data_IF_900920193832
#
_entry.id   IF_900920193832
#
_cell.length_a   1.000
_cell.length_b   1.000
_cell.length_c   1.000
_cell.angle_alpha   90.00
_cell.angle_beta   90.00
_cell.angle_gamma   90.00
#
_symmetry.space_group_name_H-M   'P 1'
#
loop_
_entity.id
_entity.type
_entity.pdbx_description
1 polymer ?
#
# COMPACT_ATOMS: atom_id res chain seq x y z
N UNK A 1 -8.78 2.57 -27.55
CA UNK A 1 -7.21 3.22 -26.50
C UNK A 1 -7.50 3.81 -26.09
N UNK A 2 -7.30 5.30 -26.46
CA UNK A 2 -7.31 6.78 -26.23
C UNK A 2 -8.28 6.81 -24.70
N UNK A 3 -9.36 6.50 -24.80
CA UNK A 3 -10.70 6.44 -23.87
C UNK A 3 -9.63 5.09 -22.71
N UNK A 4 -9.76 3.95 -22.83
CA UNK A 4 -9.12 3.57 -21.96
C UNK A 4 -7.71 4.28 -20.91
N UNK A 5 -6.71 4.69 -22.06
CA UNK A 5 -5.90 5.46 -21.22
C UNK A 5 -6.22 6.52 -20.35
N UNK A 6 -6.87 7.34 -20.94
CA UNK A 6 -7.48 8.30 -20.54
C UNK A 6 -8.04 7.96 -18.79
N UNK A 7 -8.96 6.86 -19.19
CA UNK A 7 -9.22 6.40 -17.74
C UNK A 7 -8.56 5.88 -16.97
N UNK A 8 -7.36 5.30 -17.14
CA UNK A 8 -6.21 4.44 -16.08
C UNK A 8 -5.41 5.61 -15.84
N UNK A 9 -5.26 6.67 -16.48
CA UNK A 9 -4.18 8.18 -16.11
C UNK A 9 -5.40 8.39 -15.18
N UNK A 10 -6.73 9.24 -14.88
CA UNK A 10 -7.80 9.59 -14.10
C UNK A 10 -7.02 8.68 -12.82
N UNK A 11 -7.67 7.45 -12.89
CA UNK A 11 -7.58 6.54 -11.94
C UNK A 11 -6.39 6.72 -11.02
N UNK A 12 -5.08 6.65 -12.18
CA UNK A 12 -3.95 6.82 -11.47
C UNK A 12 -3.51 8.71 -10.30
N UNK A 13 -3.56 9.23 -11.28
CA UNK A 13 -3.97 10.90 -10.57
C UNK A 13 -5.06 11.01 -9.40
N UNK A 14 -5.71 9.82 -9.30
CA UNK A 14 -6.85 9.93 -8.31
C UNK A 14 -5.77 9.41 -7.27
N UNK A 15 -5.17 8.27 -7.36
CA UNK A 15 -3.77 7.84 -6.10
C UNK A 15 -3.70 9.04 -5.26
N UNK A 16 -2.46 9.65 -6.27
CA UNK A 16 -1.65 10.39 -5.76
C UNK A 16 -2.14 12.03 -5.27
N UNK A 17 -3.53 12.58 -5.93
CA UNK A 17 -4.02 14.05 -6.14
C UNK A 17 -4.82 13.83 -4.81
N UNK A 18 -5.49 13.08 -4.81
CA UNK A 18 -7.11 12.33 -3.78
C UNK A 18 -7.05 11.24 -2.42
N UNK A 19 -6.63 10.28 -2.94
CA UNK A 19 -6.66 9.11 -1.91
C UNK A 19 -5.35 9.77 -0.97
N UNK A 20 -3.62 9.95 -1.17
CA UNK A 20 -2.95 9.88 -0.20
C UNK A 20 -3.31 11.13 0.14
N UNK A 21 -3.44 12.21 -0.36
CA UNK A 21 -3.55 13.30 0.59
C UNK A 21 -4.93 13.25 2.05
N UNK A 22 -5.93 13.17 1.37
CA UNK A 22 -6.90 12.24 2.34
C UNK A 22 -6.67 11.60 3.35
N UNK A 23 -5.67 10.45 2.93
CA UNK A 23 -5.08 9.76 3.98
C UNK A 23 -4.08 10.41 4.96
N UNK A 24 -3.63 11.31 4.55
CA UNK A 24 -2.80 11.89 5.79
C UNK A 24 -3.63 12.65 6.33
N UNK A 25 -4.44 13.80 6.16
CA UNK A 25 -4.99 14.44 6.88
C UNK A 25 -6.07 13.90 7.74
N UNK A 26 -6.62 12.43 7.28
CA UNK A 26 -7.26 11.41 8.35
C UNK A 26 -7.05 11.03 9.52
N UNK A 27 -5.08 11.00 9.17
CA UNK A 27 -4.44 10.29 10.07
C UNK A 27 -3.60 10.99 10.91
N UNK A 28 -3.89 12.14 10.79
CA UNK A 28 -2.90 13.32 11.85
C UNK A 28 -3.59 13.43 12.93
N UNK A 29 -4.58 12.48 13.48
CA UNK A 29 -5.22 12.97 14.93
C UNK A 29 -4.40 11.39 15.13
N UNK A 30 -4.05 10.49 15.09
CA UNK A 30 -3.87 8.98 15.54
C UNK A 30 -2.35 8.63 15.25
N UNK A 31 -1.76 9.49 14.43
CA UNK A 31 -0.26 9.13 14.16
C UNK A 31 0.59 9.87 14.59
N UNK A 32 1.42 9.78 14.65
CA UNK A 32 2.58 11.10 15.05
C UNK A 32 3.08 11.38 14.20
N UNK A 33 3.63 11.06 12.75
CA UNK A 33 3.50 11.89 12.02
C UNK A 33 3.22 10.81 10.52
N UNK A 34 2.92 11.72 9.72
CA UNK A 34 2.65 10.54 8.41
C UNK A 34 3.47 11.76 6.66
N UNK A 35 3.85 10.40 6.46
CA UNK A 35 4.75 11.83 5.26
C UNK A 35 4.41 10.94 3.58
N UNK A 36 4.13 11.53 2.35
CA UNK A 36 4.20 10.80 1.65
C UNK A 36 5.24 10.97 0.79
N UNK A 37 4.86 9.56 -0.33
CA UNK A 37 5.96 9.33 -1.42
C UNK A 37 6.83 9.46 -1.32
N UNK A 38 7.77 8.86 0.20
CA UNK A 38 8.58 8.76 0.75
C UNK A 38 9.69 8.10 -0.34
N UNK A 39 11.10 8.20 -0.52
CA UNK A 39 12.58 7.84 -0.79
C UNK A 39 12.85 6.76 0.18
N UNK A 40 12.82 5.47 -0.19
CA UNK A 40 13.35 4.46 0.68
C UNK A 40 14.99 4.64 0.74
N UNK A 41 15.50 4.25 2.09
CA UNK A 41 17.09 4.00 2.02
C UNK A 41 17.65 3.35 0.62
N UNK A 42 18.30 3.54 -0.21
CA UNK A 42 19.02 2.29 -0.97
C UNK A 42 19.76 1.43 -0.37
N UNK A 43 20.17 1.15 0.32
CA UNK A 43 21.28 0.44 1.72
C UNK A 43 20.54 -0.69 1.88
N UNK A 44 20.99 -2.07 1.60
CA UNK A 44 20.39 -3.57 2.13
C UNK A 44 21.52 -3.95 2.18
N UNK A 45 21.79 -4.65 3.10
CA UNK A 45 22.54 -6.49 3.50
C UNK A 45 22.45 -7.48 2.23
N UNK A 46 23.62 -7.67 1.91
CA UNK A 46 23.25 -9.09 1.24
C UNK A 46 22.29 -10.04 1.50
N UNK A 47 22.94 -10.21 2.80
CA UNK A 47 22.09 -11.35 3.41
C UNK A 47 20.29 -11.01 3.84
N UNK A 48 20.31 -9.77 3.55
CA UNK A 48 18.38 -9.51 3.78
C UNK A 48 17.87 -9.99 1.94
N UNK A 49 19.05 -9.56 1.22
CA UNK A 49 18.38 -9.86 -0.10
C UNK A 49 18.55 -11.06 -0.53
N UNK A 50 19.35 -12.38 0.25
CA UNK A 50 19.35 -13.77 0.12
C UNK A 50 17.66 -14.40 0.64
N UNK A 51 17.38 -13.55 2.06
CA UNK A 51 16.53 -13.96 2.77
C UNK A 51 15.04 -13.94 1.66
N UNK A 52 15.65 -12.35 1.41
CA UNK A 52 14.06 -12.10 0.67
C UNK A 52 13.67 -13.00 -0.22
N UNK A 53 14.84 -13.87 -1.00
CA UNK A 53 14.81 -14.54 -2.38
C UNK A 53 14.35 -15.63 -1.76
N UNK A 54 14.88 -15.99 -0.78
CA UNK A 54 14.12 -17.42 -0.43
C UNK A 54 12.76 -17.69 -0.11
N UNK A 55 12.62 -16.34 0.83
CA UNK A 55 11.05 -15.92 0.82
C UNK A 55 10.21 -16.11 -0.20
N UNK A 56 10.59 -15.38 -1.07
CA UNK A 56 10.14 -15.34 -2.53
C UNK A 56 10.50 -16.69 -3.07
N UNK A 57 10.67 -17.69 -3.57
CA UNK A 57 11.08 -18.77 -3.71
C UNK A 57 10.28 -19.99 -3.30
N UNK A 58 10.33 -19.71 -1.93
CA UNK A 58 9.36 -20.52 -0.86
C UNK A 58 7.58 -20.31 -1.40
N UNK A 59 7.13 -19.12 -1.39
CA UNK A 59 6.12 -18.73 -1.90
C UNK A 59 5.40 -18.96 -3.56
N UNK A 60 6.17 -18.95 -4.55
CA UNK A 60 6.18 -19.06 -5.66
C UNK A 60 6.05 -20.24 -6.07
N UNK A 61 6.94 -21.98 -5.25
CA UNK A 61 6.74 -22.61 -5.48
C UNK A 61 5.23 -23.54 -4.51
N UNK A 62 4.80 -22.79 -3.74
CA UNK A 62 3.41 -23.43 -2.55
C UNK A 62 4.40 -24.04 -1.49
N UNK A 63 5.50 -24.08 -1.39
CA UNK A 63 6.26 -24.92 -0.11
C UNK A 63 6.05 -24.38 0.78
N UNK A 64 5.50 -22.79 1.16
CA UNK A 64 5.06 -22.03 2.25
C UNK A 64 3.76 -21.60 1.85
N UNK A 65 3.42 -20.91 3.14
CA UNK A 65 2.01 -20.07 3.06
C UNK A 65 2.65 -18.70 3.45
N UNK A 66 2.22 -17.22 3.01
CA UNK A 66 2.53 -15.82 3.61
C UNK A 66 2.59 -15.78 4.94
N UNK A 67 3.66 -15.47 5.86
CA UNK A 67 3.22 -15.25 6.89
C UNK A 67 4.37 -13.91 7.41
N UNK A 68 3.25 -13.00 7.70
CA UNK A 68 4.00 -11.33 7.71
C UNK A 68 5.13 -11.47 8.75
N UNK A 69 5.03 -11.78 9.95
CA UNK A 69 5.57 -11.62 10.95
C UNK A 69 6.80 -12.91 10.70
N UNK A 70 6.76 -13.67 10.12
CA UNK A 70 7.88 -14.86 10.63
C UNK A 70 8.64 -14.18 9.53
N UNK A 71 8.32 -13.56 8.57
CA UNK A 71 8.91 -13.36 7.12
C UNK A 71 9.96 -12.09 7.61
N UNK A 72 8.88 -10.87 7.96
CA UNK A 72 10.07 -9.84 8.76
C UNK A 72 11.34 -10.31 9.70
N UNK A 73 10.48 -10.95 10.96
CA UNK A 73 11.75 -11.61 11.74
C UNK A 73 12.75 -12.50 10.92
N UNK A 74 12.92 -12.87 10.16
CA UNK A 74 14.05 -13.39 9.07
C UNK A 74 14.51 -12.39 8.54
N UNK A 75 14.22 -11.91 7.81
CA UNK A 75 15.16 -10.28 7.76
C UNK A 75 15.43 -9.45 8.65
N UNK A 76 15.21 -9.13 9.53
CA UNK A 76 15.38 -8.26 10.69
C UNK A 76 16.83 -9.15 11.40
N UNK A 77 16.70 -10.23 11.20
CA UNK A 77 17.88 -10.73 11.71
C UNK A 77 19.42 -11.02 11.46
N UNK A 78 19.05 -10.04 9.95
CA UNK A 78 20.65 -10.24 8.63
C UNK A 78 20.08 -9.15 8.54
N UNK A 79 19.48 -8.12 8.50
CA UNK A 79 19.37 -6.50 8.03
C UNK A 79 20.30 -5.37 8.58
N UNK A 80 21.16 -5.99 9.88
CA UNK A 80 21.55 -4.80 10.68
C UNK A 80 23.81 -4.90 10.33
N UNK A 81 23.79 -6.07 9.80
CA UNK A 81 25.18 -5.99 9.85
C UNK A 81 25.90 -6.88 8.68
N UNK A 82 26.69 -7.42 8.15
CA UNK A 82 27.58 -7.54 7.16
C UNK A 82 27.56 -6.78 5.66
N UNK A 83 28.07 -7.29 4.66
CA UNK A 83 27.82 -6.69 3.13
C UNK A 83 27.24 -6.10 2.74
N UNK A 84 27.07 -5.14 2.76
CA UNK A 84 26.03 -3.97 1.55
C UNK A 84 26.01 -4.19 0.43
N UNK A 85 24.45 -3.97 -0.21
CA UNK A 85 24.35 -3.49 -1.67
C UNK A 85 23.21 -2.38 -2.20
N UNK A 86 23.40 -1.86 -3.10
CA UNK A 86 22.71 -0.70 -3.20
C UNK A 86 22.05 -1.43 -4.54
N UNK A 87 20.16 -0.85 -4.00
CA UNK A 87 18.98 -1.33 -4.32
C UNK A 87 18.33 0.35 -4.62
N UNK A 88 17.33 -0.25 -5.74
CA UNK A 88 16.36 1.33 -5.93
C UNK A 88 14.97 0.60 -5.78
N UNK A 89 14.86 0.87 -4.41
CA UNK A 89 13.25 0.38 -3.91
C UNK A 89 12.48 1.39 -4.48
N UNK A 90 10.94 1.63 -4.65
CA UNK A 90 10.04 2.32 -4.91
C UNK A 90 9.93 3.29 -3.82
N UNK A 91 8.98 4.40 -4.48
CA UNK A 91 8.47 5.30 -3.27
C UNK A 91 7.60 4.51 -2.79
N UNK A 92 7.76 4.75 -1.28
CA UNK A 92 6.36 4.68 0.18
C UNK A 92 5.15 5.74 -0.34
N UNK A 93 4.02 4.55 -0.68
CA UNK A 93 3.20 5.99 -0.90
C UNK A 93 2.64 6.84 0.50
N UNK A 94 2.15 6.12 1.73
CA UNK A 94 2.42 6.45 2.92
C UNK A 94 3.36 5.83 4.02
N UNK A 95 4.41 6.55 4.97
CA UNK A 95 5.18 6.67 5.41
C UNK A 95 4.31 6.71 6.91
N UNK A 96 3.97 6.04 7.94
CA UNK A 96 3.53 6.25 8.98
C UNK A 96 3.87 5.66 10.38
N UNK A 97 4.51 6.89 11.36
CA UNK A 97 4.57 6.84 12.19
C UNK A 97 3.46 6.47 13.81
N UNK A 98 3.87 5.68 15.25
CA UNK A 98 2.84 5.73 15.65
C UNK A 98 4.06 4.96 16.98
N UNK A 99 4.69 5.97 18.07
CA UNK A 99 5.08 5.33 18.68
C UNK A 99 6.86 4.47 17.88
N UNK A 100 7.01 3.53 18.39
CA UNK A 100 7.97 2.62 17.57
C UNK A 100 7.60 1.83 16.34
N UNK A 101 6.19 1.88 16.34
CA UNK A 101 5.43 1.55 15.17
C UNK A 101 5.50 2.24 13.82
N UNK A 102 6.09 1.90 12.91
CA UNK A 102 6.07 2.41 11.03
C UNK A 102 5.53 1.14 10.13
N UNK A 103 4.59 2.26 9.56
CA UNK A 103 3.82 1.26 8.44
C UNK A 103 4.42 2.12 7.20
N UNK A 104 4.46 1.16 6.36
CA UNK A 104 4.92 1.73 4.97
C UNK A 104 3.90 0.82 4.16
N UNK A 105 3.26 1.72 3.09
CA UNK A 105 1.95 1.45 2.78
C UNK A 105 2.06 1.94 1.12
N UNK A 106 2.25 0.77 0.13
CA UNK A 106 1.41 1.12 -1.37
C UNK A 106 -0.01 0.95 -1.19
N UNK A 107 -0.25 2.42 -1.83
CA UNK A 107 -2.05 2.43 -2.10
C UNK A 107 -2.19 2.04 -3.52
N UNK A 108 -2.93 1.22 -4.05
CA UNK A 108 -3.15 0.54 -5.42
C UNK A 108 -4.57 0.58 -5.48
N UNK A 109 -5.01 1.07 -7.19
CA UNK A 109 -6.07 1.61 -7.44
C UNK A 109 -6.76 0.35 -8.08
N UNK A 110 -8.21 -0.19 -7.53
CA UNK A 110 -8.85 -1.00 -7.64
C UNK A 110 -7.83 -2.04 -8.32
N UNK A 111 -8.45 -3.68 -8.67
CA UNK A 111 -7.93 -4.81 -8.36
C UNK A 111 -6.84 -5.07 -9.39
N UNK A 112 -5.10 -5.36 -8.80
CA UNK A 112 -4.20 -5.31 -9.17
C UNK A 112 -4.39 -6.43 -10.16
N UNK A 113 -3.68 -6.45 -11.31
CA UNK A 113 -3.58 -7.78 -11.95
C UNK A 113 -2.32 -9.18 -11.49
N UNK A 114 -3.26 -10.11 -12.16
CA UNK A 114 -2.65 -11.50 -11.02
C UNK A 114 -0.93 -11.97 -11.28
N UNK A 115 -0.08 -11.18 -12.09
CA UNK A 115 0.71 -11.12 -12.02
C UNK A 115 1.38 -10.26 -11.17
N UNK A 116 1.35 -9.03 -10.69
CA UNK A 116 1.52 -7.86 -10.00
C UNK A 116 1.76 -8.33 -8.09
N UNK A 117 1.19 -9.28 -8.05
CA UNK A 117 1.45 -9.99 -7.04
C UNK A 117 2.56 -10.11 -5.75
N UNK A 118 3.48 -11.06 -7.16
CA UNK A 118 5.11 -11.13 -6.70
C UNK A 118 5.65 -9.84 -6.47
N UNK A 119 5.65 -9.33 -7.44
CA UNK A 119 6.57 -7.37 -7.40
C UNK A 119 5.88 -6.78 -5.83
N UNK A 120 4.63 -6.99 -5.79
CA UNK A 120 4.10 -5.97 -4.29
C UNK A 120 4.57 -6.66 -3.43
N UNK A 121 4.71 -8.02 -2.91
CA UNK A 121 5.32 -9.31 -1.76
C UNK A 121 7.25 -8.32 -2.08
N UNK A 122 7.84 -8.64 -2.94
CA UNK A 122 9.49 -8.17 -2.97
C UNK A 122 9.32 -6.91 -2.70
N UNK A 123 8.61 -6.12 -2.99
CA UNK A 123 8.49 -4.73 -2.59
C UNK A 123 8.34 -4.29 -0.86
N UNK A 124 7.25 -5.28 -0.35
CA UNK A 124 6.86 -5.11 0.97
C UNK A 124 8.29 -5.23 2.02
N UNK A 125 8.80 -6.19 1.37
CA UNK A 125 10.05 -7.03 2.15
C UNK A 125 11.26 -6.24 1.62
N UNK A 126 11.43 -5.98 0.76
CA UNK A 126 12.38 -4.81 0.58
C UNK A 126 12.39 -3.69 1.20
N UNK A 127 11.44 -3.17 1.46
CA UNK A 127 11.29 -1.94 1.97
C UNK A 127 11.43 -2.14 3.90
N UNK A 128 11.07 -3.09 4.09
CA UNK A 128 11.23 -3.64 5.39
C UNK A 128 12.82 -3.86 5.53
N UNK A 129 13.71 -4.91 4.69
CA UNK A 129 15.15 -4.76 5.23
C UNK A 129 15.62 -3.41 4.91
N UNK A 130 15.41 -2.83 3.94
CA UNK A 130 16.17 -1.47 3.86
C UNK A 130 15.89 -0.02 4.97
N UNK A 131 14.27 -0.12 5.05
CA UNK A 131 14.08 0.39 6.53
C UNK A 131 14.83 -0.16 7.97
N UNK A 132 14.77 -1.67 8.39
CA UNK A 132 15.20 -1.96 9.43
C UNK A 132 17.06 -1.96 9.50
N UNK A 133 17.78 -1.47 8.48
CA UNK A 133 18.93 -0.96 8.07
C UNK A 133 19.41 0.53 8.94
N UNK A 134 18.41 1.18 8.50
CA UNK A 134 18.52 2.70 9.10
C UNK A 134 17.86 3.09 10.27
N UNK A 135 17.18 2.22 11.06
CA UNK A 135 16.35 1.84 12.12
C UNK A 135 15.74 0.90 12.37
N UNK A 136 16.94 0.57 13.41
CA UNK A 136 17.06 -0.89 14.35
C UNK A 136 15.80 -1.11 15.71
N UNK A 137 15.26 -0.30 15.95
CA UNK A 137 14.31 -0.11 17.24
C UNK A 137 12.94 -0.01 17.04
N UNK A 138 12.61 -0.06 15.43
CA UNK A 138 11.38 -0.02 14.77
C UNK A 138 10.41 -1.10 14.38
N UNK A 139 9.35 -1.49 14.93
CA UNK A 139 8.14 -2.12 14.70
C UNK A 139 8.06 -1.77 13.56
N UNK A 140 8.31 -2.02 11.93
CA UNK A 140 8.35 -1.92 11.03
C UNK A 140 7.12 -2.61 10.32
N UNK A 141 5.89 -2.31 9.34
CA UNK A 141 5.25 -2.97 9.21
C UNK A 141 5.22 -2.60 7.99
N UNK A 142 4.69 -3.38 6.68
CA UNK A 142 4.25 -3.24 5.46
C UNK A 142 3.00 -3.68 4.97
N UNK A 143 2.80 -2.99 4.06
CA UNK A 143 1.03 -3.98 3.35
C UNK A 143 0.83 -2.59 2.20
N UNK A 144 -0.45 -3.56 1.45
CA UNK A 144 -1.08 -3.08 0.34
C UNK A 144 -2.45 -2.48 0.95
N UNK A 145 -2.66 -1.16 0.44
CA UNK A 145 -4.60 -0.33 0.79
C UNK A 145 -4.55 -0.23 -0.74
N UNK A 146 -6.13 -0.91 -0.85
CA UNK A 146 -6.97 -0.47 -1.58
C UNK A 146 -7.71 0.29 -1.55
N UNK A 147 -8.15 1.61 -1.60
CA UNK A 147 -9.20 2.64 -1.10
C UNK A 147 -10.29 2.68 -1.46
N UNK A 148 -11.22 1.26 -1.72
CA UNK A 148 -12.14 0.77 -2.20
C UNK A 148 -12.58 -0.51 -2.65
N UNK A 149 -13.72 -0.91 -2.46
CA UNK A 149 -14.36 -2.29 -2.76
C UNK A 149 -14.80 -2.14 -4.15
N UNK A 150 -13.84 -2.32 -5.70
CA UNK A 150 -15.04 -2.36 -6.86
C UNK A 150 -15.54 -3.38 -6.95
N UNK A 151 -16.09 -4.34 -6.04
CA UNK A 151 -16.98 -5.53 -5.96
C UNK A 151 -18.21 -4.90 -5.05
N UNK A 152 -18.21 -4.25 -4.55
CA UNK A 152 -19.21 -3.52 -3.67
C UNK A 152 -20.70 -3.59 -4.26
N UNK A 153 -21.61 -4.63 -3.25
CA UNK A 153 -21.69 -5.17 -1.92
C UNK A 153 -21.40 -6.54 -1.97
N UNK A 154 -20.46 -6.71 -2.79
CA UNK A 154 -20.10 -8.15 -2.34
C UNK A 154 -18.51 -8.18 -1.87
N UNK A 155 -18.31 -8.73 -1.36
CA UNK A 155 -17.38 -9.16 -0.67
C UNK A 155 -16.12 -8.78 -1.09
N UNK A 156 -15.09 -7.84 -0.89
CA UNK A 156 -13.82 -8.21 -2.05
C UNK A 156 -13.12 -9.45 -2.27
N UNK A 157 -12.97 -9.65 -3.23
CA UNK A 157 -12.24 -11.17 -3.56
C UNK A 157 -10.60 -10.98 -3.36
N UNK A 158 -10.67 -12.23 -2.74
CA UNK A 158 -9.21 -12.24 -2.04
C UNK A 158 -8.23 -12.96 -2.95
N UNK A 159 -8.94 -14.29 -3.86
CA UNK A 159 -8.40 -15.23 -4.04
C UNK A 159 -6.99 -15.84 -4.81
N UNK A 160 -6.86 -14.44 -6.05
CA UNK A 160 -5.57 -14.41 -6.17
C UNK A 160 -4.92 -14.05 -5.67
N UNK A 161 -5.04 -13.66 -4.48
CA UNK A 161 -3.34 -12.91 -3.67
C UNK A 161 -2.78 -13.48 -2.48
N UNK A 162 -3.55 -14.53 -2.07
CA UNK A 162 -3.72 -15.77 -0.93
C UNK A 162 -1.91 -16.71 -1.04
N UNK A 163 -1.60 -16.61 -2.20
CA UNK A 163 -0.18 -17.55 -2.26
C UNK A 163 0.82 -16.50 -1.65
N UNK A 164 1.07 -15.30 -2.17
CA UNK A 164 1.74 -14.45 -2.48
C UNK A 164 1.76 -13.10 -1.08
N UNK A 165 0.52 -13.00 -0.97
CA UNK A 165 0.58 -11.73 0.52
C UNK A 165 -0.50 -12.82 1.90
N UNK A 166 -0.35 -12.36 3.15
CA UNK A 166 -0.91 -12.29 4.16
C UNK A 166 -1.92 -11.85 4.34
N UNK A 167 -3.16 -11.95 3.52
CA UNK A 167 -4.01 -11.11 3.70
C UNK A 167 -4.27 -9.93 5.11
N UNK A 168 -4.26 -10.78 6.13
CA UNK A 168 -5.03 -10.33 7.37
C UNK A 168 -3.71 -9.05 8.01
N UNK A 169 -2.53 -8.99 7.70
CA UNK A 169 -1.37 -8.09 8.28
C UNK A 169 -1.39 -7.29 6.74
N UNK A 170 -0.83 -7.54 5.34
CA UNK A 170 -0.72 -7.02 4.48
C UNK A 170 -1.46 -6.49 3.50
N UNK A 171 -3.13 -6.44 3.50
CA UNK A 171 -3.69 -6.10 2.91
C UNK A 171 -5.15 -5.28 3.60
N UNK A 172 -5.53 -4.17 3.35
CA UNK A 172 -6.30 -3.26 4.00
C UNK A 172 -6.76 -3.03 2.68
N UNK A 173 -8.67 -3.24 2.71
CA UNK A 173 -9.58 -2.90 1.30
C UNK A 173 -10.92 -1.67 2.04
N UNK A 174 -10.89 -0.52 1.49
CA UNK A 174 -12.38 0.25 1.52
C UNK A 174 -11.93 0.51 3.67
N UNK A 175 -12.87 0.10 3.80
CA UNK A 175 -13.25 0.35 5.64
C UNK A 175 -12.24 -0.12 6.31
N UNK A 176 -11.23 -1.10 6.12
CA UNK A 176 -10.31 -1.62 7.03
C UNK A 176 -9.25 -1.19 6.34
N UNK A 177 -9.20 0.47 5.71
CA UNK A 177 -7.80 1.01 5.26
C UNK A 177 -8.09 2.15 5.72
N UNK A 178 -9.41 2.97 5.42
CA UNK A 178 -10.10 4.28 6.35
C UNK A 178 -9.59 4.14 7.65
N UNK A 179 -10.63 3.32 8.35
CA UNK A 179 -10.57 2.96 9.37
C UNK A 179 -9.56 2.77 10.50
N UNK A 180 -8.49 2.20 9.74
CA UNK A 180 -6.92 2.11 10.18
C UNK A 180 -6.50 3.24 10.42
N UNK A 181 -6.43 4.14 9.77
CA UNK A 181 -5.90 5.77 9.54
C UNK A 181 -6.50 6.95 9.96
N UNK A 182 -8.34 6.73 10.15
CA UNK A 182 -8.91 8.30 11.14
C UNK A 182 -9.64 7.44 12.30
N UNK A 183 -10.02 6.21 12.13
CA UNK A 183 -10.86 5.57 13.42
C UNK A 183 -11.59 4.96 12.82
N UNK A 184 -12.67 3.90 13.64
CA UNK A 184 -14.04 3.89 12.99
C UNK A 184 -15.20 4.37 12.68
N UNK A 185 -15.62 4.06 11.23
CA UNK A 185 -16.75 5.12 10.52
C UNK A 185 -15.87 6.41 9.89
N UNK A 186 -14.23 6.19 9.84
CA UNK A 186 -13.77 7.34 8.94
C UNK A 186 -14.18 7.01 7.47
N UNK A 187 -14.39 5.63 6.89
CA UNK A 187 -15.00 5.23 5.45
C UNK A 187 -16.17 5.93 4.97
N UNK A 188 -17.59 5.89 5.89
CA UNK A 188 -18.36 6.47 5.71
C UNK A 188 -18.47 7.63 6.03
N UNK A 189 -17.93 8.58 6.52
CA UNK A 189 -17.52 10.11 6.13
C UNK A 189 -16.79 10.74 5.16
N UNK A 190 -15.47 9.42 4.45
CA UNK A 190 -15.12 9.96 3.37
C UNK A 190 -16.09 9.47 2.19
N UNK A 191 -17.56 8.58 2.19
CA UNK A 191 -18.05 8.55 1.05
C UNK A 191 -19.32 9.24 1.03
N UNK A 192 -19.57 9.80 2.30
CA UNK A 192 -20.74 10.91 2.40
C UNK A 192 -19.90 12.28 1.94
N UNK A 193 -18.75 12.43 2.25
CA UNK A 193 -18.16 13.68 1.19
C UNK A 193 -18.05 13.63 -0.13
N UNK A 194 -17.43 12.57 -0.71
CA UNK A 194 -17.66 12.00 -2.04
C UNK A 194 -18.87 12.45 -2.76
N UNK A 195 -20.00 11.90 -1.95
CA UNK A 195 -21.53 11.64 -2.37
C UNK A 195 -22.29 13.17 -2.62
N UNK A 196 -21.41 14.16 -1.35
CA UNK A 196 -21.88 15.81 -1.02
C UNK A 196 -21.20 16.48 -2.28
N UNK A 197 -20.10 16.53 -2.46
CA UNK A 197 -19.05 17.06 -3.80
C UNK A 197 -19.74 16.92 -5.17
N UNK A 198 -19.83 15.62 -4.76
CA UNK A 198 -20.46 14.86 -6.46
C UNK A 198 -21.96 15.49 -6.90
N UNK A 199 -22.90 15.58 -6.01
CA UNK A 199 -24.20 16.92 -6.09
C UNK A 199 -24.14 17.87 -5.99
N UNK A 200 -22.78 18.74 -5.33
CA UNK A 200 -22.74 19.71 -5.44
C UNK A 200 -21.78 20.20 -7.18
N UNK A 201 -20.98 19.37 -7.59
CA UNK A 201 -20.60 19.67 -9.01
C UNK A 201 -21.21 18.99 -9.90
N UNK A 202 -22.53 18.62 -9.88
CA UNK A 202 -23.51 17.98 -10.81
C UNK A 202 -23.68 18.64 -11.89
N UNK A 203 -24.16 20.14 -11.59
CA UNK A 203 -23.87 21.19 -12.73
C UNK A 203 -22.95 21.45 -14.05
N UNK A 204 -21.74 22.05 -12.96
CA UNK A 204 -20.60 22.14 -13.83
C UNK A 204 -20.30 20.40 -14.57
N UNK A 205 -20.37 19.20 -14.37
CA UNK A 205 -20.14 18.07 -15.01
C UNK A 205 -21.52 17.94 -16.26
N UNK A 206 -22.44 18.57 -15.86
CA UNK A 206 -23.50 18.21 -16.99
C UNK A 206 -23.63 19.48 -18.09
N UNK A 207 -22.60 20.71 -17.80
CA UNK A 207 -22.48 21.91 -18.59
C UNK A 207 -21.16 21.75 -19.49
N UNK A 208 -19.88 20.91 -18.98
CA UNK A 208 -18.83 20.53 -19.38
C UNK A 208 -19.05 19.12 -20.87
N UNK A 209 -20.19 18.65 -20.14
CA UNK A 209 -20.31 17.25 -21.06
C UNK A 209 -21.17 17.40 -22.42
N UNK A 210 -21.88 18.87 -22.31
CA UNK A 210 -22.87 19.43 -23.28
C UNK A 210 -22.13 19.98 -24.51
N UNK A 211 -20.67 19.94 -23.94
CA UNK A 211 -19.32 20.67 -25.41
C UNK A 211 -19.12 19.25 -26.53
N UNK A 212 -19.66 18.52 -26.07
CA UNK A 212 -19.49 16.55 -26.78
C UNK A 212 -20.88 16.07 -27.36
N UNK A 213 -21.82 16.92 -27.14
CA UNK A 213 -23.29 16.75 -28.19
C UNK A 213 -23.22 17.88 -29.21
#
# INVERSE_FOLDING_TARGET
MALYSFIQSLNTNFGTSIFEPVAEELGLKRFDSIKRQVAVANTITKEAQRVIQDIMDSLESGNSKPNKNEEIARILAVSRSGETSIVKPTKVDLVLHKGNNVYLIDIKTAKPNKGGFKEFKRTLLTWIACFAYHSPNSNIQSLIAIPYNPYEPKPYERWTMAGMLDLDFELKVAEDFWDFLGGKGSYKLILSAFEEVGCEMRTEIDEYFKKFN
#
